data_IF_141249991497
#
_entry.id   IF_141249991497
#
_cell.length_a   1.000
_cell.length_b   1.000
_cell.length_c   1.000
_cell.angle_alpha   90.00
_cell.angle_beta   90.00
_cell.angle_gamma   90.00
#
_symmetry.space_group_name_H-M   'P 1'
#
loop_
_entity.id
_entity.type
_entity.pdbx_description
1 polymer ?
#
# COMPACT_ATOMS: atom_id res chain seq x y z
N UNK A 1 8.06 42.45 22.27
CA UNK A 1 8.25 42.10 21.11
C UNK A 1 7.48 41.03 20.56
N UNK A 2 6.32 41.84 19.62
CA UNK A 2 6.46 41.60 18.46
C UNK A 2 6.96 40.63 17.55
N UNK A 3 6.15 39.61 16.80
CA UNK A 3 6.37 39.02 15.71
C UNK A 3 5.59 39.40 14.37
N UNK A 4 5.38 40.66 13.93
CA UNK A 4 4.44 40.76 12.66
C UNK A 4 5.52 41.01 11.66
N UNK A 5 4.81 40.04 10.98
CA UNK A 5 5.52 39.29 9.64
C UNK A 5 4.65 39.50 8.69
N UNK A 6 4.01 40.67 7.95
CA UNK A 6 3.44 40.79 7.18
C UNK A 6 4.02 40.23 5.55
N UNK A 7 3.52 39.31 5.36
CA UNK A 7 3.46 38.62 4.12
C UNK A 7 2.81 39.74 3.25
N UNK A 8 2.79 40.36 2.63
CA UNK A 8 2.42 41.82 1.68
C UNK A 8 3.40 41.38 0.31
N UNK A 9 3.14 40.76 -0.45
CA UNK A 9 3.25 40.27 -2.01
C UNK A 9 3.13 39.49 -2.42
N UNK A 10 1.67 39.10 -3.35
CA UNK A 10 1.13 38.33 -3.80
C UNK A 10 1.87 37.09 -4.26
N UNK A 11 2.39 36.06 -4.17
CA UNK A 11 3.09 34.89 -5.02
C UNK A 11 1.68 33.60 -4.49
N UNK A 12 0.96 33.75 -5.21
CA UNK A 12 0.43 32.21 -5.15
C UNK A 12 1.02 30.78 -4.89
N UNK A 13 0.40 30.33 -3.58
CA UNK A 13 1.24 29.13 -3.03
C UNK A 13 0.42 27.98 -4.07
N UNK A 14 0.94 28.01 -5.15
CA UNK A 14 0.91 26.84 -6.43
C UNK A 14 1.84 25.38 -5.74
N UNK A 15 0.68 24.88 -4.74
CA UNK A 15 0.89 23.58 -4.53
C UNK A 15 1.08 22.60 -5.86
N UNK A 16 1.68 22.57 -6.61
CA UNK A 16 2.48 21.41 -7.17
C UNK A 16 1.76 20.44 -7.82
N UNK A 17 0.98 19.81 -7.70
CA UNK A 17 0.34 18.67 -7.60
C UNK A 17 1.18 17.78 -8.19
N UNK A 18 2.10 16.81 -8.08
CA UNK A 18 3.55 16.31 -8.90
C UNK A 18 2.21 15.10 -9.19
N UNK A 19 1.75 14.71 -10.94
CA UNK A 19 1.08 13.97 -11.42
C UNK A 19 1.99 12.77 -11.36
N UNK A 20 1.04 11.90 -10.65
CA UNK A 20 1.89 10.24 -10.21
C UNK A 20 1.52 10.14 -11.88
N UNK A 21 2.55 9.17 -12.60
CA UNK A 21 3.01 8.82 -14.07
C UNK A 21 1.72 7.48 -13.62
N UNK A 22 0.44 7.70 -14.22
CA UNK A 22 -0.59 6.56 -14.60
C UNK A 22 0.23 5.85 -14.98
N UNK A 23 1.08 4.76 -15.15
CA UNK A 23 1.03 3.50 -15.69
C UNK A 23 2.36 3.01 -14.61
N UNK A 24 3.18 2.94 -14.13
CA UNK A 24 3.87 2.41 -13.09
C UNK A 24 3.36 1.58 -12.05
N UNK A 25 3.10 0.51 -12.40
CA UNK A 25 2.80 -0.77 -11.82
C UNK A 25 3.85 -0.69 -10.47
N UNK A 26 3.05 0.28 -9.56
CA UNK A 26 4.08 0.15 -7.92
C UNK A 26 3.92 -1.10 -7.58
N UNK A 27 4.57 -2.18 -7.64
CA UNK A 27 4.74 -3.23 -7.08
C UNK A 27 5.55 -2.64 -6.17
N UNK A 28 4.74 -1.70 -5.11
CA UNK A 28 6.04 -1.35 -4.01
C UNK A 28 6.09 -3.21 -3.55
N UNK A 29 7.81 -2.93 -2.57
CA UNK A 29 8.15 -4.09 -2.41
C UNK A 29 6.97 -4.54 -1.19
N UNK A 30 6.44 -4.14 -0.19
CA UNK A 30 5.15 -4.52 0.25
C UNK A 30 4.49 -5.28 0.11
N UNK A 31 3.68 -5.11 -1.46
CA UNK A 31 2.89 -5.90 -2.15
C UNK A 31 3.33 -7.41 -2.41
N UNK A 32 4.72 -7.21 -3.08
CA UNK A 32 5.55 -8.43 -3.56
C UNK A 32 5.44 -9.59 -2.21
N UNK A 33 6.17 -8.63 -1.31
CA UNK A 33 6.26 -9.72 0.37
C UNK A 33 5.02 -9.78 0.63
N UNK A 34 4.05 -9.24 0.62
CA UNK A 34 2.73 -9.64 1.15
C UNK A 34 1.92 -11.03 0.22
N UNK A 35 2.66 -10.76 -1.32
CA UNK A 35 1.80 -12.04 -2.38
C UNK A 35 3.22 -13.32 -2.03
N UNK A 36 3.66 -12.98 -1.79
CA UNK A 36 4.84 -14.33 -1.33
C UNK A 36 4.25 -15.08 0.19
N UNK A 37 3.84 -13.98 1.21
CA UNK A 37 3.79 -14.78 2.40
C UNK A 37 2.08 -15.36 2.13
N UNK A 38 1.48 -14.92 1.34
CA UNK A 38 -0.01 -15.47 0.95
C UNK A 38 0.11 -16.85 0.39
N UNK A 39 1.02 -16.80 -0.37
CA UNK A 39 1.70 -18.24 -1.59
C UNK A 39 1.66 -19.03 -0.60
N UNK A 40 3.11 -18.82 0.31
CA UNK A 40 3.60 -19.26 0.92
C UNK A 40 3.17 -20.18 2.34
N UNK A 41 1.89 -19.23 2.35
CA UNK A 41 1.76 -19.68 4.30
C UNK A 41 0.07 -19.46 4.52
N UNK A 42 -0.24 -19.49 3.32
CA UNK A 42 -2.05 -19.79 2.88
C UNK A 42 -2.34 -20.74 3.22
N UNK A 43 -3.67 -21.44 3.62
CA UNK A 43 -3.83 -22.91 3.59
C UNK A 43 -4.73 -23.23 2.08
N UNK A 44 -5.19 -22.41 1.05
CA UNK A 44 -4.91 -22.45 -0.14
C UNK A 44 -3.97 -23.01 -0.88
N UNK A 45 -2.72 -22.53 -0.78
CA UNK A 45 -1.59 -22.48 -1.67
C UNK A 45 -0.62 -23.75 -0.85
N UNK A 46 -1.05 -24.64 -0.01
CA UNK A 46 -0.52 -25.43 0.29
C UNK A 46 0.31 -24.55 1.85
N UNK A 47 -0.04 -24.09 2.23
CA UNK A 47 0.40 -23.81 4.12
C UNK A 47 -0.82 -23.89 5.26
N UNK A 48 -0.79 -23.69 6.31
CA UNK A 48 -0.91 -24.00 7.41
C UNK A 48 -1.70 -22.59 7.85
N UNK A 49 -1.62 -21.73 7.44
CA UNK A 49 -2.26 -20.73 8.53
C UNK A 49 -3.73 -20.02 7.47
N UNK A 50 -4.45 -19.76 8.74
CA UNK A 50 -5.92 -19.04 8.23
C UNK A 50 -5.77 -17.48 7.91
N UNK A 51 -6.56 -17.21 6.78
CA UNK A 51 -6.45 -15.87 6.43
C UNK A 51 -6.46 -14.60 7.38
N UNK A 52 -7.10 -14.96 8.52
CA UNK A 52 -6.65 -13.98 9.95
C UNK A 52 -5.20 -14.09 10.22
N UNK A 53 -4.79 -15.24 10.44
CA UNK A 53 -3.14 -15.11 10.59
C UNK A 53 -1.91 -14.94 9.85
N UNK A 54 -2.39 -15.11 8.32
CA UNK A 54 -1.94 -14.62 7.27
C UNK A 54 -1.69 -13.56 7.38
N UNK A 55 -2.95 -12.65 7.72
CA UNK A 55 -2.81 -10.98 7.76
C UNK A 55 -2.16 -10.15 8.98
N UNK A 56 -2.45 -10.91 9.95
CA UNK A 56 -1.45 -10.59 10.86
C UNK A 56 0.12 -11.24 10.82
N UNK A 57 0.69 -11.87 10.41
CA UNK A 57 1.55 -12.44 9.74
C UNK A 57 2.56 -10.64 8.77
N UNK A 58 1.55 -10.53 8.25
CA UNK A 58 2.00 -9.40 7.17
C UNK A 58 1.86 -8.28 7.66
N UNK A 59 1.05 -8.08 9.00
CA UNK A 59 0.94 -6.72 10.06
C UNK A 59 0.66 -5.29 8.89
N UNK A 60 0.84 -5.57 8.08
CA UNK A 60 0.63 -4.30 7.07
C UNK A 60 -0.21 -4.36 6.13
N UNK A 61 -1.54 -5.09 6.16
CA UNK A 61 -2.07 -5.33 4.91
C UNK A 61 -3.39 -5.57 4.99
N UNK A 62 -4.80 -3.84 4.26
CA UNK A 62 -6.00 -4.27 5.03
C UNK A 62 -6.83 -5.42 4.05
N UNK A 63 -7.98 -5.97 4.59
CA UNK A 63 -8.60 -7.23 4.16
C UNK A 63 -8.94 -7.22 2.75
N UNK A 64 -9.28 -5.79 2.24
CA UNK A 64 -9.50 -5.70 1.02
C UNK A 64 -8.09 -6.14 -0.22
N UNK A 65 -6.93 -5.53 0.49
CA UNK A 65 -5.85 -5.96 -0.38
C UNK A 65 -4.90 -7.13 -0.01
N UNK A 66 -6.03 -8.01 0.99
CA UNK A 66 -5.31 -9.73 1.09
C UNK A 66 -6.23 -10.48 0.53
N UNK A 67 -7.76 -10.00 -0.01
CA UNK A 67 -9.08 -11.15 -0.68
C UNK A 67 -8.41 -10.21 -2.26
N UNK A 68 -7.99 -9.63 -2.53
CA UNK A 68 -7.60 -9.00 -4.03
C UNK A 68 -6.50 -9.92 -4.10
N UNK A 69 -5.62 -9.66 -3.75
CA UNK A 69 -3.56 -10.80 -3.47
C UNK A 69 -4.11 -12.02 -3.54
N UNK A 70 -5.22 -12.88 -2.91
CA UNK A 70 -5.40 -14.19 -2.62
C UNK A 70 -6.09 -14.62 -4.11
N UNK A 71 -7.16 -13.50 -4.26
CA UNK A 71 -7.82 -13.79 -5.72
C UNK A 71 -6.88 -13.68 -6.85
N UNK A 72 -5.70 -12.89 -6.95
CA UNK A 72 -4.36 -12.75 -8.16
C UNK A 72 -3.86 -13.89 -7.77
N UNK A 73 -3.42 -14.75 -7.10
CA UNK A 73 -2.70 -15.90 -6.80
C UNK A 73 -3.23 -16.78 -6.93
N UNK A 74 -4.98 -17.18 -6.70
CA UNK A 74 -5.63 -18.13 -7.13
C UNK A 74 -5.32 -18.40 -8.86
N UNK A 75 -6.03 -17.35 -9.41
CA UNK A 75 -6.26 -16.80 -10.90
C UNK A 75 -4.85 -17.17 -11.85
N UNK A 76 -4.00 -17.28 -11.57
CA UNK A 76 -2.38 -17.46 -11.92
C UNK A 76 -2.29 -19.48 -11.95
#
# INVERSE_FOLDING_TARGET
EKYETETALGIPHEKEKAGRVQGKSVTTKKSIAAKEIIKKHSRDFNGTLTDIECMKQIGNISRNSFYKYKRELAAE
#
